data_IF_184566129517
#
_entry.id   IF_184566129517
#
_cell.length_a   1.000
_cell.length_b   1.000
_cell.length_c   1.000
_cell.angle_alpha   90.00
_cell.angle_beta   90.00
_cell.angle_gamma   90.00
#
_symmetry.space_group_name_H-M   'P 1'
#
loop_
_entity.id
_entity.type
_entity.pdbx_description
1 polymer ?
#
# COMPACT_ATOMS: atom_id res chain seq x y z
N UNK A 1 30.26 -45.15 57.40
CA UNK A 1 30.83 -43.94 56.95
C UNK A 1 31.06 -43.71 55.51
N UNK A 2 30.98 -44.73 54.85
CA UNK A 2 32.01 -44.38 53.35
C UNK A 2 31.13 -44.05 51.85
N UNK A 3 29.15 -44.70 52.50
CA UNK A 3 28.39 -44.87 51.28
C UNK A 3 27.58 -43.38 51.86
N UNK A 4 27.88 -42.60 52.23
CA UNK A 4 27.40 -40.89 52.54
C UNK A 4 28.03 -40.15 51.82
N UNK A 5 29.79 -40.12 52.09
CA UNK A 5 30.40 -39.09 51.11
C UNK A 5 30.48 -39.41 49.62
N UNK A 6 30.37 -40.88 49.18
CA UNK A 6 30.25 -41.56 47.46
C UNK A 6 28.87 -40.65 47.11
N UNK A 7 28.05 -40.74 47.78
CA UNK A 7 27.24 -40.63 47.36
C UNK A 7 26.45 -39.09 47.60
N UNK A 8 27.01 -37.76 48.80
CA UNK A 8 27.42 -36.70 48.13
C UNK A 8 27.92 -36.07 46.83
N UNK A 9 29.18 -37.16 47.07
CA UNK A 9 30.06 -36.62 45.80
C UNK A 9 29.10 -36.76 44.05
N UNK A 10 28.29 -37.80 44.12
CA UNK A 10 27.63 -38.60 43.03
C UNK A 10 26.09 -37.65 42.97
N UNK A 11 26.01 -36.57 43.60
CA UNK A 11 24.98 -35.39 43.72
C UNK A 11 25.36 -33.95 43.42
N UNK A 12 26.26 -34.22 43.76
CA UNK A 12 27.37 -33.12 43.23
C UNK A 12 27.55 -32.70 41.78
N UNK A 13 27.79 -34.31 41.39
CA UNK A 13 28.48 -34.31 39.85
C UNK A 13 27.32 -34.16 39.14
N UNK A 14 26.34 -34.70 39.17
CA UNK A 14 24.74 -34.58 39.03
C UNK A 14 24.03 -33.30 38.23
N UNK A 15 24.20 -32.41 39.69
CA UNK A 15 24.00 -31.14 39.91
C UNK A 15 24.74 -30.82 38.81
N UNK A 16 26.43 -30.21 38.95
CA UNK A 16 27.63 -29.73 37.65
C UNK A 16 26.72 -29.92 36.36
N UNK A 17 26.69 -31.60 36.07
CA UNK A 17 26.29 -31.66 34.52
C UNK A 17 25.01 -31.18 34.36
N UNK A 18 23.84 -30.74 35.34
CA UNK A 18 22.55 -30.68 34.80
C UNK A 18 22.91 -28.78 34.78
N UNK A 19 23.59 -28.06 35.78
CA UNK A 19 23.68 -26.74 35.50
C UNK A 19 24.86 -26.03 33.95
N UNK A 20 25.52 -27.07 33.72
CA UNK A 20 26.28 -27.23 32.19
C UNK A 20 25.50 -27.57 31.58
N UNK A 21 24.71 -28.21 31.17
CA UNK A 21 23.20 -28.55 30.28
C UNK A 21 22.43 -27.20 30.08
N UNK A 22 21.79 -26.57 31.52
CA UNK A 22 21.01 -25.64 31.54
C UNK A 22 22.15 -24.09 30.99
N UNK A 23 23.42 -24.20 31.03
CA UNK A 23 24.08 -23.20 30.54
C UNK A 23 24.39 -23.24 29.21
N UNK A 24 24.37 -24.46 28.58
CA UNK A 24 24.47 -25.15 27.17
C UNK A 24 22.91 -24.36 26.44
N UNK A 25 21.94 -24.37 27.16
CA UNK A 25 20.38 -24.36 26.46
C UNK A 25 20.56 -22.88 26.74
N UNK A 26 20.84 -22.35 27.88
CA UNK A 26 20.74 -20.45 27.87
C UNK A 26 21.69 -19.98 26.80
N UNK A 27 23.30 -20.38 26.20
CA UNK A 27 23.24 -20.04 25.53
C UNK A 27 22.92 -19.85 24.06
N UNK A 28 22.07 -21.19 23.86
CA UNK A 28 21.82 -21.78 22.64
C UNK A 28 20.49 -20.76 22.24
N UNK A 29 19.45 -20.55 23.35
CA UNK A 29 18.74 -19.44 23.64
C UNK A 29 19.17 -17.37 23.07
N UNK A 30 20.40 -17.32 24.09
CA UNK A 30 21.01 -16.24 23.77
C UNK A 30 21.71 -15.95 22.23
N UNK A 31 21.51 -17.13 21.12
CA UNK A 31 22.34 -16.85 19.72
C UNK A 31 20.83 -16.98 19.45
N UNK A 32 20.19 -17.91 19.57
CA UNK A 32 18.26 -17.22 18.80
C UNK A 32 18.02 -16.06 18.86
N UNK A 33 18.11 -15.57 20.25
CA UNK A 33 17.73 -14.07 20.04
C UNK A 33 18.55 -12.76 19.40
N UNK A 34 19.73 -13.07 19.42
CA UNK A 34 20.28 -12.32 18.63
C UNK A 34 20.17 -12.27 17.13
N UNK A 35 20.23 -13.32 16.24
CA UNK A 35 19.52 -14.17 15.29
C UNK A 35 18.24 -13.21 14.57
N UNK A 36 17.61 -13.18 15.29
CA UNK A 36 16.33 -12.34 15.23
C UNK A 36 16.17 -11.35 15.66
N UNK A 37 17.46 -10.33 16.75
CA UNK A 37 17.55 -9.05 16.81
C UNK A 37 18.17 -8.27 15.47
N UNK A 38 18.78 -9.63 14.43
CA UNK A 38 19.71 -9.18 13.22
C UNK A 38 18.77 -9.08 11.85
N UNK A 39 17.65 -10.24 12.26
CA UNK A 39 16.63 -10.09 10.72
C UNK A 39 15.57 -9.23 10.79
N UNK A 40 14.96 -9.03 12.39
CA UNK A 40 14.17 -7.72 12.25
C UNK A 40 15.11 -6.15 11.94
N UNK A 41 16.09 -6.08 12.54
CA UNK A 41 17.10 -5.07 11.43
C UNK A 41 17.12 -4.72 9.95
N UNK A 42 17.59 -5.70 9.56
CA UNK A 42 17.45 -6.54 8.15
C UNK A 42 15.92 -5.92 7.53
N UNK A 43 14.98 -6.61 7.81
CA UNK A 43 13.64 -6.25 7.28
C UNK A 43 13.32 -4.83 7.78
N UNK A 44 13.71 -4.13 9.20
CA UNK A 44 13.68 -2.58 8.91
C UNK A 44 14.40 -1.81 7.86
N UNK A 45 15.63 -2.25 7.73
CA UNK A 45 15.92 -0.97 6.86
C UNK A 45 15.72 -1.50 5.53
N UNK A 46 15.10 -2.64 4.96
CA UNK A 46 14.41 -3.10 3.67
C UNK A 46 13.27 -2.37 3.74
N UNK A 47 12.23 -2.13 4.36
CA UNK A 47 11.27 -1.52 4.41
C UNK A 47 11.36 0.07 4.24
N UNK A 48 12.51 0.74 5.12
CA UNK A 48 13.13 1.98 4.57
C UNK A 48 13.60 2.31 3.14
N UNK A 49 14.06 1.86 2.76
CA UNK A 49 14.96 1.77 1.55
C UNK A 49 13.64 1.38 0.37
N UNK A 50 12.44 0.75 0.25
CA UNK A 50 11.84 0.53 -0.60
C UNK A 50 10.69 1.37 -0.27
N UNK A 51 10.35 1.90 0.82
CA UNK A 51 9.78 3.38 0.73
C UNK A 51 10.12 4.50 0.02
N UNK A 52 11.81 4.68 0.14
CA UNK A 52 12.50 5.80 -0.46
C UNK A 52 12.69 5.31 -1.62
N UNK A 53 12.39 4.49 -2.21
CA UNK A 53 12.19 3.87 -3.71
C UNK A 53 11.08 4.37 -4.41
N UNK A 54 10.11 3.98 -3.63
CA UNK A 54 8.39 4.43 -4.07
C UNK A 54 8.55 5.73 -4.08
N UNK A 55 8.46 6.49 -3.03
CA UNK A 55 8.91 7.87 -3.06
C UNK A 55 9.38 8.77 -4.10
N UNK A 56 10.88 8.27 -4.99
CA UNK A 56 11.36 8.90 -5.85
C UNK A 56 10.63 8.26 -7.05
N UNK A 57 10.16 6.92 -7.09
CA UNK A 57 9.42 6.57 -8.30
C UNK A 57 8.22 7.72 -8.75
N UNK A 58 7.48 7.69 -7.82
CA UNK A 58 6.53 8.38 -7.71
C UNK A 58 6.89 9.99 -7.64
N UNK A 59 7.86 10.50 -7.45
CA UNK A 59 7.63 11.74 -7.44
C UNK A 59 8.53 11.76 -9.17
N UNK A 60 9.08 11.06 -9.30
CA UNK A 60 9.87 10.95 -11.11
C UNK A 60 8.56 10.80 -12.22
N UNK A 61 7.70 10.32 -11.62
CA UNK A 61 6.33 9.98 -12.70
C UNK A 61 5.50 10.77 -12.73
N UNK A 62 5.90 12.13 -11.25
CA UNK A 62 4.84 13.24 -10.72
C UNK A 62 5.25 14.02 -12.06
N UNK A 63 6.57 14.20 -12.17
CA UNK A 63 7.06 15.47 -13.25
C UNK A 63 6.84 14.72 -14.33
N UNK A 64 6.45 13.89 -15.46
CA UNK A 64 6.28 13.14 -16.35
C UNK A 64 4.80 13.36 -16.71
N UNK A 65 4.01 12.93 -15.56
CA UNK A 65 2.47 13.38 -15.45
C UNK A 65 2.39 14.74 -15.95
N UNK A 66 2.83 15.73 -15.43
CA UNK A 66 2.39 17.14 -15.44
C UNK A 66 2.53 17.42 -16.85
N UNK A 67 3.84 17.03 -17.61
CA UNK A 67 4.64 17.11 -18.72
C UNK A 67 3.24 16.71 -19.55
N UNK A 68 2.70 15.61 -19.25
CA UNK A 68 1.61 14.75 -20.17
C UNK A 68 0.55 15.90 -19.97
N UNK A 69 -0.05 15.98 -18.87
CA UNK A 69 -0.99 17.07 -18.71
C UNK A 69 -1.07 18.32 -19.46
N UNK A 70 0.08 19.04 -19.01
CA UNK A 70 0.39 20.53 -20.13
C UNK A 70 0.21 20.34 -21.50
N UNK A 71 0.56 18.73 -21.85
CA UNK A 71 0.91 18.89 -23.52
C UNK A 71 -0.62 19.02 -23.70
N UNK A 72 -1.87 17.83 -23.15
CA UNK A 72 -3.11 17.52 -22.81
C UNK A 72 -3.87 19.02 -22.98
N UNK A 73 -3.15 19.64 -21.82
CA UNK A 73 -4.21 20.91 -21.65
C UNK A 73 -4.16 21.67 -23.03
N UNK A 74 -2.97 21.72 -23.80
CA UNK A 74 -2.37 22.32 -25.33
C UNK A 74 -3.23 21.75 -26.43
N UNK A 75 -3.41 20.18 -26.22
CA UNK A 75 -4.55 19.85 -27.34
C UNK A 75 -5.42 19.91 -26.90
N UNK A 76 -6.55 20.14 -26.00
CA UNK A 76 -7.46 20.33 -25.86
C UNK A 76 -7.70 22.15 -25.72
N UNK A 77 -7.31 23.05 -25.69
CA UNK A 77 -7.07 23.97 -26.11
C UNK A 77 -7.02 24.52 -27.87
N UNK A 78 -5.99 23.68 -28.55
CA UNK A 78 -5.92 23.74 -30.00
C UNK A 78 -7.45 23.15 -30.58
N UNK A 79 -8.13 21.81 -29.63
CA UNK A 79 -9.30 21.19 -30.41
C UNK A 79 -10.69 22.81 -30.07
N UNK A 80 -10.52 23.31 -29.03
CA UNK A 80 -11.09 24.71 -28.73
C UNK A 80 -11.26 25.82 -29.92
N UNK A 81 -9.74 25.84 -30.00
CA UNK A 81 -9.90 26.87 -31.64
C UNK A 81 -10.58 26.48 -32.86
N UNK A 82 -10.64 24.97 -32.63
CA UNK A 82 -11.06 24.80 -34.16
C UNK A 82 -12.92 24.87 -33.96
N UNK A 83 -13.25 24.99 -35.60
CA UNK A 83 -14.33 25.10 -35.62
C UNK A 83 -15.29 24.24 -34.72
N UNK A 84 -16.89 24.21 -34.60
CA UNK A 84 -17.08 23.89 -33.61
C UNK A 84 -17.93 22.23 -34.26
N UNK A 85 -17.33 22.51 -35.67
CA UNK A 85 -17.99 21.24 -36.09
C UNK A 85 -17.21 20.05 -36.07
N UNK A 86 -16.11 20.25 -35.72
CA UNK A 86 -14.72 18.97 -35.89
C UNK A 86 -14.43 18.07 -34.94
N UNK A 87 -15.21 17.19 -34.85
CA UNK A 87 -15.32 16.04 -33.62
C UNK A 87 -13.97 15.28 -33.39
N UNK A 88 -13.79 14.85 -34.64
CA UNK A 88 -12.81 14.03 -34.44
C UNK A 88 -11.65 14.04 -35.30
N UNK A 89 -10.11 14.94 -34.92
CA UNK A 89 -8.64 14.88 -35.73
C UNK A 89 -8.20 13.85 -35.50
N UNK A 90 -8.25 12.70 -37.01
CA UNK A 90 -7.34 11.88 -37.37
C UNK A 90 -6.01 12.03 -37.09
N UNK A 91 -4.87 11.89 -36.35
CA UNK A 91 -3.26 12.63 -36.32
C UNK A 91 -3.03 11.28 -36.98
N UNK A 92 -1.23 11.82 -37.17
CA UNK A 92 -0.39 10.22 -37.25
C UNK A 92 -0.39 9.41 -36.76
N UNK A 93 -0.34 9.94 -35.10
CA UNK A 93 0.01 9.25 -33.42
C UNK A 93 -0.64 9.04 -32.78
N UNK A 94 -2.34 9.19 -33.59
CA UNK A 94 -3.47 8.78 -32.83
C UNK A 94 -4.87 9.87 -33.21
N UNK A 95 -5.93 9.65 -32.50
CA UNK A 95 -7.32 10.41 -32.67
C UNK A 95 -7.51 11.32 -31.98
N UNK A 96 -7.92 12.88 -31.98
CA UNK A 96 -8.10 13.37 -30.68
C UNK A 96 -9.64 13.41 -31.03
N UNK A 97 -10.62 13.32 -29.78
CA UNK A 97 -12.13 13.30 -29.72
C UNK A 97 -12.57 14.33 -29.13
N UNK A 98 -13.15 15.07 -29.35
CA UNK A 98 -14.06 15.93 -28.48
C UNK A 98 -15.58 14.93 -27.86
N UNK A 99 -15.03 14.73 -26.47
CA UNK A 99 -16.36 14.39 -26.17
C UNK A 99 -17.23 15.19 -25.41
N UNK A 100 -18.14 14.70 -25.67
CA UNK A 100 -19.15 15.98 -24.63
C UNK A 100 -19.34 15.48 -23.31
N UNK A 101 -18.53 15.79 -22.42
CA UNK A 101 -18.73 15.98 -20.90
C UNK A 101 -20.27 15.79 -20.83
N UNK A 102 -20.95 14.63 -20.20
CA UNK A 102 -22.20 14.44 -19.17
C UNK A 102 -22.05 16.06 -18.41
N UNK A 103 -22.74 17.34 -18.27
CA UNK A 103 -22.73 18.26 -17.63
C UNK A 103 -22.70 17.52 -16.00
N UNK A 104 -21.57 17.54 -15.13
CA UNK A 104 -21.96 17.51 -13.95
C UNK A 104 -23.06 18.49 -13.22
N UNK A 105 -24.20 17.78 -12.97
CA UNK A 105 -25.56 18.61 -12.07
C UNK A 105 -25.22 18.58 -11.01
N UNK A 106 -24.86 19.94 -10.43
CA UNK A 106 -24.49 19.78 -9.34
C UNK A 106 -26.40 20.67 -8.94
N UNK A 107 -26.83 20.19 -7.49
CA UNK A 107 -27.66 20.41 -6.87
C UNK A 107 -27.71 21.77 -5.71
N UNK A 108 -27.73 22.72 -6.89
CA UNK A 108 -27.73 24.21 -6.46
C UNK A 108 -27.97 24.21 -4.74
N UNK A 109 -28.95 23.70 -4.24
CA UNK A 109 -30.05 23.75 -3.10
C UNK A 109 -30.62 22.27 -2.32
N UNK A 110 -29.26 21.86 -1.72
CA UNK A 110 -29.55 20.75 -1.01
C UNK A 110 -30.77 20.03 -0.12
N UNK A 111 -31.34 21.31 0.30
CA UNK A 111 -32.53 21.35 1.23
C UNK A 111 -33.93 20.97 0.62
N UNK A 112 -34.00 22.12 -0.14
CA UNK A 112 -35.19 22.16 -0.98
C UNK A 112 -35.08 20.46 -2.01
N UNK A 113 -34.14 19.92 -2.09
CA UNK A 113 -34.04 18.76 -2.89
C UNK A 113 -34.48 17.03 -1.92
N UNK A 114 -34.09 17.84 -0.92
CA UNK A 114 -34.29 16.38 0.08
C UNK A 114 -36.21 16.94 0.75
N UNK A 115 -36.49 17.86 0.73
CA UNK A 115 -37.63 18.09 0.85
C UNK A 115 -39.09 17.72 -0.35
N UNK A 116 -38.77 17.56 -1.40
CA UNK A 116 -39.63 16.43 -2.41
C UNK A 116 -39.68 15.31 -1.90
N UNK A 117 -41.04 15.12 -1.74
CA UNK A 117 -41.42 13.64 -1.66
C UNK A 117 -41.57 12.61 -2.47
N UNK A 118 -41.05 13.37 -3.76
CA UNK A 118 -41.23 12.55 -4.89
C UNK A 118 -39.66 11.79 -4.99
N UNK A 119 -38.33 11.93 -4.40
CA UNK A 119 -37.18 11.36 -4.39
C UNK A 119 -36.95 9.74 -4.68
N UNK A 120 -37.49 9.13 -3.74
CA UNK A 120 -37.65 7.97 -4.14
C UNK A 120 -37.92 7.34 -5.70
N UNK A 121 -38.85 7.93 -6.25
CA UNK A 121 -38.99 7.72 -7.55
C UNK A 121 -37.79 7.66 -8.90
N UNK A 122 -36.91 8.64 -8.20
CA UNK A 122 -35.51 8.23 -9.10
C UNK A 122 -34.40 7.94 -8.70
N UNK A 123 -34.37 6.55 -7.60
CA UNK A 123 -33.26 6.11 -7.07
C UNK A 123 -33.14 4.39 -7.64
N UNK A 124 -33.65 4.20 -8.99
CA UNK A 124 -33.54 3.12 -9.74
C UNK A 124 -32.01 2.59 -9.55
N UNK A 125 -31.99 1.73 -8.26
CA UNK A 125 -30.59 1.20 -7.98
C UNK A 125 -30.98 -0.03 -8.49
N UNK A 126 -30.09 -0.09 -9.84
CA UNK A 126 -30.06 -1.34 -10.95
C UNK A 126 -29.27 -2.16 -10.17
N UNK A 127 -29.98 -3.12 -9.75
CA UNK A 127 -29.73 -4.12 -9.08
C UNK A 127 -28.50 -5.31 -9.75
N UNK A 128 -27.25 -5.14 -9.43
CA UNK A 128 -26.39 -5.84 -10.10
C UNK A 128 -26.47 -7.14 -9.54
N UNK A 129 -27.31 -8.07 -10.05
CA UNK A 129 -26.95 -9.67 -9.19
C UNK A 129 -25.63 -9.95 -9.90
N UNK A 130 -25.43 -10.86 -8.43
CA UNK A 130 -23.93 -11.63 -8.57
C UNK A 130 -24.55 -12.38 -9.49
N UNK A 131 -23.76 -12.96 -9.94
CA UNK A 131 -23.31 -14.75 -10.51
C UNK A 131 -21.84 -15.02 -10.34
#
# INVERSE_FOLDING_TARGET
>A
MGNNFLNELLLEVEQKEKQMELAQVDMILKEISSLNSDIAKILSQAEEEKQIMCEWAIQRSAKLNERVDWLSKKLEAFMNEQEPSVRTIDLAHGQLLRRKQVEKISVGNLETFLLNKNLSQLTSIASFQAL
#
